data_IF_881019601249
#
_entry.id   IF_881019601249
#
_cell.length_a   1.000
_cell.length_b   1.000
_cell.length_c   1.000
_cell.angle_alpha   90.00
_cell.angle_beta   90.00
_cell.angle_gamma   90.00
#
_symmetry.space_group_name_H-M   'P 1'
#
loop_
_entity.id
_entity.type
_entity.pdbx_description
1 polymer ?
#
# COMPACT_ATOMS: atom_id res chain seq x y z
N UNK A 1 13.47 25.63 -10.06
CA UNK A 1 12.64 25.68 -10.17
C UNK A 1 12.07 24.37 -9.68
N UNK A 2 11.87 24.59 -8.48
CA UNK A 2 10.83 22.96 -8.23
C UNK A 2 9.13 22.54 -9.43
N UNK A 3 9.54 21.54 -9.92
CA UNK A 3 8.18 21.00 -10.61
C UNK A 3 8.00 19.73 -9.53
N UNK A 4 6.82 20.08 -8.94
CA UNK A 4 5.78 18.61 -8.38
C UNK A 4 5.90 17.47 -9.53
N UNK A 5 5.52 17.95 -10.28
CA UNK A 5 4.97 16.39 -11.80
C UNK A 5 6.45 15.83 -12.14
N UNK A 6 8.07 16.30 -12.24
CA UNK A 6 8.72 15.93 -12.53
C UNK A 6 9.58 15.05 -11.39
N UNK A 7 9.65 15.81 -9.72
CA UNK A 7 10.26 15.21 -9.03
C UNK A 7 8.96 13.66 -8.07
N UNK A 8 7.91 13.90 -8.92
CA UNK A 8 7.13 13.10 -8.38
C UNK A 8 7.51 11.11 -8.71
N UNK A 9 7.85 10.63 -7.94
CA UNK A 9 7.82 8.83 -8.36
C UNK A 9 7.29 8.48 -9.48
N UNK A 10 7.53 7.85 -10.65
CA UNK A 10 6.61 6.94 -11.65
C UNK A 10 6.70 5.89 -10.85
N UNK A 11 5.43 5.58 -10.08
CA UNK A 11 5.18 3.89 -10.25
C UNK A 11 4.97 2.94 -11.31
N UNK A 12 5.51 1.36 -10.90
CA UNK A 12 5.34 0.63 -11.74
C UNK A 12 3.38 0.63 -11.70
N UNK A 13 3.22 0.20 -12.66
CA UNK A 13 1.49 -0.58 -12.37
C UNK A 13 1.18 -1.36 -11.46
N UNK A 14 1.96 -2.57 -11.40
CA UNK A 14 1.69 -3.89 -10.92
C UNK A 14 3.27 -4.17 -9.66
N UNK A 15 3.13 -4.42 -8.74
CA UNK A 15 4.14 -5.09 -8.02
C UNK A 15 3.88 -6.06 -7.00
N UNK A 16 4.48 -6.91 -6.90
CA UNK A 16 4.24 -8.06 -6.06
C UNK A 16 5.18 -8.00 -4.95
N UNK A 17 4.91 -8.87 -3.44
CA UNK A 17 5.60 -8.83 -2.29
C UNK A 17 4.59 -9.38 -1.21
N UNK A 18 4.66 -9.29 -0.10
CA UNK A 18 4.86 -10.18 0.85
C UNK A 18 4.05 -8.89 1.78
N UNK A 19 2.95 -9.50 2.68
CA UNK A 19 2.55 -8.67 3.79
C UNK A 19 3.15 -9.96 4.96
N UNK A 20 3.43 -9.16 5.85
CA UNK A 20 3.55 -9.61 7.71
C UNK A 20 2.95 -9.20 8.29
N UNK A 21 1.65 -9.43 8.98
CA UNK A 21 1.22 -8.78 10.16
C UNK A 21 2.18 -9.02 11.53
N UNK A 22 1.74 -8.53 12.25
CA UNK A 22 2.35 -8.35 13.78
C UNK A 22 1.56 -9.12 14.81
N UNK A 23 0.21 -9.89 14.19
CA UNK A 23 -0.64 -10.09 14.95
C UNK A 23 -0.79 -11.90 14.97
N UNK A 24 -0.20 -12.20 13.30
CA UNK A 24 0.41 -14.11 13.46
C UNK A 24 1.76 -14.07 12.82
N UNK A 25 2.06 -13.00 12.91
CA UNK A 25 4.00 -13.09 12.15
C UNK A 25 3.73 -14.20 11.29
N UNK A 26 2.59 -14.58 10.01
CA UNK A 26 2.35 -15.14 9.03
C UNK A 26 2.66 -14.19 8.11
N UNK A 27 3.74 -14.65 7.10
CA UNK A 27 4.24 -14.19 5.97
C UNK A 27 2.91 -14.31 4.61
N UNK A 28 2.54 -13.26 4.02
CA UNK A 28 1.35 -13.55 2.83
C UNK A 28 1.84 -13.13 1.80
N UNK A 29 1.93 -13.63 0.54
CA UNK A 29 1.34 -12.96 -0.67
C UNK A 29 0.40 -12.04 -0.60
N UNK A 30 1.03 -10.97 -2.11
CA UNK A 30 0.21 -9.94 -2.31
C UNK A 30 0.76 -9.02 -3.50
N UNK A 31 -0.60 -8.33 -3.88
CA UNK A 31 0.02 -7.91 -5.18
C UNK A 31 -0.54 -6.54 -5.03
N UNK A 32 0.00 -5.79 -5.78
CA UNK A 32 -0.34 -3.96 -5.48
C UNK A 32 -0.23 -3.34 -6.53
N UNK A 33 -1.36 -3.11 -6.94
CA UNK A 33 -2.01 -2.42 -8.24
C UNK A 33 -1.89 -0.26 -7.83
N UNK A 34 -0.91 0.25 -8.72
CA UNK A 34 -1.41 1.23 -8.91
C UNK A 34 -1.29 2.28 -9.66
N UNK A 35 -2.64 2.99 -10.07
CA UNK A 35 -2.89 4.02 -10.91
C UNK A 35 -2.34 5.27 -11.04
N UNK A 36 -1.56 5.99 -11.37
CA UNK A 36 -0.96 7.36 -11.07
C UNK A 36 -1.94 8.10 -12.03
N UNK A 37 -1.56 9.47 -11.98
CA UNK A 37 -1.98 10.19 -12.73
C UNK A 37 -1.40 11.58 -12.82
N UNK A 38 -1.42 12.92 -13.60
CA UNK A 38 -1.21 14.10 -13.19
C UNK A 38 -1.50 14.73 -11.49
N UNK A 39 -2.25 14.13 -11.78
CA UNK A 39 -2.93 14.72 -10.17
C UNK A 39 -3.39 13.90 -9.08
N UNK A 40 -3.70 12.59 -9.25
CA UNK A 40 -4.14 11.50 -8.61
C UNK A 40 -3.14 10.40 -8.86
N UNK A 41 -3.42 9.61 -7.30
CA UNK A 41 -2.67 8.43 -7.46
C UNK A 41 -3.72 7.37 -6.62
N UNK A 42 -4.45 6.49 -7.01
CA UNK A 42 -5.12 4.85 -6.73
C UNK A 42 -4.41 3.92 -6.26
N UNK A 43 -4.95 2.93 -5.41
CA UNK A 43 -3.56 1.93 -4.91
C UNK A 43 -4.88 0.50 -4.48
N UNK A 44 -4.56 -0.28 -5.25
CA UNK A 44 -5.92 -1.43 -4.99
C UNK A 44 -4.67 -2.29 -4.35
N UNK A 45 -4.60 -3.31 -2.83
CA UNK A 45 -3.79 -4.21 -2.62
C UNK A 45 -4.44 -5.60 -2.93
N UNK A 46 -4.15 -6.40 -2.80
CA UNK A 46 -5.19 -7.46 -3.56
C UNK A 46 -3.79 -9.00 -2.73
N UNK A 47 -4.84 -9.56 -1.29
CA UNK A 47 -4.10 -11.18 -0.99
C UNK A 47 -5.23 -11.83 -1.42
N UNK A 48 -5.31 -13.10 -0.99
CA UNK A 48 -5.74 -14.18 -1.31
C UNK A 48 -7.12 -14.06 -0.93
N UNK A 49 -7.73 -13.34 1.12
CA UNK A 49 -8.30 -13.43 1.61
C UNK A 49 -9.30 -11.89 1.78
N UNK A 50 -8.63 -10.92 0.96
CA UNK A 50 -9.52 -9.80 1.02
C UNK A 50 -8.95 -8.81 -0.30
N UNK A 51 -9.72 -7.72 -0.26
CA UNK A 51 -8.97 -6.97 -1.22
C UNK A 51 -9.46 -4.88 -1.04
N UNK A 52 -8.08 -4.60 -0.44
CA UNK A 52 -8.05 -3.17 -0.02
C UNK A 52 -7.95 -1.78 -1.17
N UNK A 53 -8.70 -0.61 -1.16
CA UNK A 53 -8.81 0.11 -2.31
C UNK A 53 -8.30 1.48 -1.04
N UNK A 54 -7.24 2.01 -1.75
CA UNK A 54 -7.25 3.39 -1.28
C UNK A 54 -8.35 4.73 -1.37
N UNK A 55 -8.53 4.87 -0.29
CA UNK A 55 -9.76 6.05 -0.11
C UNK A 55 -9.20 7.51 -0.02
N UNK A 56 -7.85 7.76 -0.24
CA UNK A 56 -7.34 8.81 0.00
C UNK A 56 -5.86 8.38 -0.17
N UNK A 57 -4.82 9.07 -0.92
CA UNK A 57 -3.51 8.83 -1.31
C UNK A 57 -2.55 9.64 -1.44
N UNK A 58 -1.51 10.09 -0.92
CA UNK A 58 -0.44 11.25 -1.30
C UNK A 58 1.11 10.66 -1.25
N UNK A 59 1.95 11.73 -2.07
CA UNK A 59 3.06 11.45 -2.54
C UNK A 59 3.81 12.64 -1.38
N UNK A 60 4.51 12.26 -1.09
CA UNK A 60 5.21 13.08 0.09
C UNK A 60 6.44 13.05 0.26
N UNK A 61 7.55 14.60 0.47
CA UNK A 61 9.26 14.36 1.09
C UNK A 61 8.95 14.50 1.94
N UNK A 62 9.29 13.12 3.17
CA UNK A 62 9.68 13.63 4.52
C UNK A 62 11.35 13.24 4.97
N UNK A 63 11.75 14.44 5.00
CA UNK A 63 13.25 13.64 5.34
C UNK A 63 14.09 13.97 4.18
N UNK A 64 13.51 14.13 3.30
CA UNK A 64 14.67 13.78 2.16
C UNK A 64 14.10 12.45 1.26
N UNK A 65 12.99 11.44 1.88
CA UNK A 65 12.83 10.79 1.42
C UNK A 65 11.44 10.65 0.97
N UNK A 66 10.98 9.96 -0.23
CA UNK A 66 9.55 10.01 -0.70
C UNK A 66 8.68 8.97 -0.33
N UNK A 67 8.11 9.10 0.42
CA UNK A 67 6.78 8.42 0.88
C UNK A 67 5.30 8.57 0.01
N UNK A 68 4.70 7.22 -0.01
CA UNK A 68 3.46 7.60 -0.66
C UNK A 68 2.50 6.75 0.65
N UNK A 69 1.86 7.81 1.03
CA UNK A 69 1.01 7.23 2.38
C UNK A 69 -0.67 7.03 1.75
N UNK A 70 -1.42 6.03 1.81
CA UNK A 70 -2.73 6.05 1.49
C UNK A 70 -3.76 5.44 2.79
N UNK A 71 -4.67 5.69 2.87
CA UNK A 71 -6.18 4.89 3.68
C UNK A 71 -6.81 4.18 3.01
N UNK A 72 -6.82 3.57 3.38
CA UNK A 72 -7.77 2.34 2.17
C UNK A 72 -9.17 1.53 3.46
N UNK A 73 -9.92 0.92 2.78
CA UNK A 73 -10.82 0.11 3.39
C UNK A 73 -10.43 -1.08 2.79
N UNK A 74 -10.17 -1.96 3.87
CA UNK A 74 -10.20 -3.68 3.45
C UNK A 74 -11.66 -3.77 3.63
N UNK A 75 -11.42 -5.07 2.84
CA UNK A 75 -12.88 -5.91 2.18
C UNK A 75 -12.50 -7.24 2.05
N UNK A 76 -12.37 -8.23 2.92
CA UNK A 76 -12.17 -9.59 3.04
C UNK A 76 -13.37 -10.29 2.15
N UNK A 77 -12.74 -11.57 1.82
CA UNK A 77 -14.19 -12.18 1.08
C UNK A 77 -14.91 -12.50 1.92
N UNK A 78 -16.12 -12.96 1.34
CA UNK A 78 -17.18 -13.41 2.28
C UNK A 78 -17.28 -14.24 2.62
N UNK A 79 -15.97 -15.41 2.41
CA UNK A 79 -16.34 -16.36 3.41
C UNK A 79 -15.26 -16.46 4.43
N UNK A 80 -14.53 -15.49 5.00
CA UNK A 80 -13.13 -15.08 5.88
C UNK A 80 -13.90 -13.96 6.40
N UNK A 81 -15.26 -13.36 6.46
CA UNK A 81 -15.41 -11.79 7.11
C UNK A 81 -15.55 -12.55 8.62
N UNK A 82 -16.24 -14.18 8.88
CA UNK A 82 -16.68 -14.49 10.04
C UNK A 82 -15.27 -14.04 10.79
N UNK A 83 -14.02 -14.19 10.53
CA UNK A 83 -12.54 -14.01 11.36
C UNK A 83 -12.44 -12.82 11.24
N UNK A 84 -12.28 -11.88 9.60
CA UNK A 84 -11.64 -10.68 9.45
C UNK A 84 -12.81 -10.11 9.35
N UNK A 85 -13.24 -8.60 9.94
CA UNK A 85 -13.94 -7.60 9.20
C UNK A 85 -13.88 -6.72 8.34
N UNK A 86 -14.74 -6.02 7.83
CA UNK A 86 -14.00 -5.23 6.70
C UNK A 86 -13.86 -3.66 7.88
N UNK A 87 -12.43 -3.16 7.66
CA UNK A 87 -11.78 -2.34 8.34
C UNK A 87 -10.94 -1.66 7.22
N UNK A 88 -10.88 -0.38 8.07
CA UNK A 88 -9.82 1.03 7.56
C UNK A 88 -8.75 0.51 7.95
N UNK A 89 -7.36 1.09 7.52
CA UNK A 89 -6.02 1.62 7.48
C UNK A 89 -5.45 2.39 6.93
N UNK A 90 -4.42 2.55 7.40
CA UNK A 90 -2.98 3.11 6.54
C UNK A 90 -2.31 2.43 6.66
N UNK A 91 -1.58 2.88 5.51
CA UNK A 91 -0.13 2.46 4.57
C UNK A 91 0.76 3.56 4.39
N UNK A 92 1.83 3.70 4.80
CA UNK A 92 2.79 4.23 4.14
C UNK A 92 4.02 3.50 4.00
N UNK A 93 4.64 3.44 2.82
CA UNK A 93 5.97 3.34 2.41
C UNK A 93 6.72 3.67 1.83
N UNK A 94 8.10 3.40 1.84
CA UNK A 94 9.18 4.44 0.90
C UNK A 94 8.89 4.30 -0.64
N UNK A 95 8.93 5.45 -0.99
CA UNK A 95 8.84 5.32 -2.63
C UNK A 95 10.22 6.11 -3.34
N UNK A 96 10.80 6.35 -2.45
CA UNK A 96 12.11 6.90 -2.94
C UNK A 96 13.09 6.07 -4.18
N UNK A 97 12.87 4.87 -4.36
CA UNK A 97 12.71 4.01 -5.46
C UNK A 97 11.66 3.57 -5.55
N UNK A 98 11.01 3.57 -6.92
CA UNK A 98 9.94 3.66 -7.21
C UNK A 98 9.79 1.79 -7.81
N UNK A 99 10.73 1.25 -7.60
CA UNK A 99 11.12 -0.16 -8.41
C UNK A 99 10.94 -1.18 -7.01
N UNK A 100 10.70 -0.35 -5.69
CA UNK A 100 11.06 -1.24 -4.99
C UNK A 100 10.14 -0.69 -3.27
N UNK A 101 8.86 -0.90 -3.18
CA UNK A 101 8.16 -0.11 -1.92
C UNK A 101 8.40 -1.17 -0.90
N UNK A 102 8.96 -0.63 0.03
CA UNK A 102 8.41 -1.26 1.12
C UNK A 102 8.22 0.02 2.54
N UNK A 103 7.38 -0.62 3.54
CA UNK A 103 7.02 0.13 4.89
C UNK A 103 6.09 -0.84 5.99
N UNK A 104 5.04 0.22 6.14
CA UNK A 104 4.10 -0.47 6.89
C UNK A 104 2.60 0.16 7.07
N UNK A 105 1.93 -1.07 7.68
CA UNK A 105 0.35 -0.27 7.88
C UNK A 105 -0.33 -0.46 9.36
N UNK A 106 -1.19 0.25 9.28
CA UNK A 106 -1.58 -0.18 10.83
C UNK A 106 -3.37 -0.29 10.42
N UNK A 107 -4.31 -0.35 11.30
CA UNK A 107 -5.19 -0.42 10.93
C UNK A 107 -6.33 -0.20 12.41
N UNK A 108 -7.81 0.74 12.10
CA UNK A 108 -8.89 0.70 12.96
C UNK A 108 -8.66 -0.43 14.50
N UNK A 109 -8.12 -1.91 13.88
CA UNK A 109 -8.31 -2.70 14.60
C UNK A 109 -7.01 -3.00 15.63
N UNK A 110 -6.15 -2.11 15.70
CA UNK A 110 -4.80 -2.44 16.49
C UNK A 110 -3.99 -3.39 15.86
N UNK A 111 -4.04 -3.40 15.07
CA UNK A 111 -2.68 -4.42 13.86
C UNK A 111 -1.74 -3.38 12.89
N UNK A 112 -0.84 -3.93 13.26
CA UNK A 112 -0.29 -3.64 12.25
C UNK A 112 1.05 -4.35 11.38
N UNK A 113 1.46 -4.08 10.89
CA UNK A 113 2.17 -5.05 9.73
C UNK A 113 3.44 -4.14 8.87
N UNK A 114 4.19 -5.34 8.44
CA UNK A 114 5.54 -4.34 7.38
C UNK A 114 5.22 -5.22 5.92
N UNK A 115 5.15 -4.53 4.79
CA UNK A 115 5.01 -4.81 3.52
C UNK A 115 5.96 -4.52 2.74
N UNK A 116 6.33 -5.74 1.96
CA UNK A 116 7.52 -4.99 0.81
C UNK A 116 6.97 -5.64 -0.59
N UNK A 117 7.19 -4.42 -1.69
CA UNK A 117 6.95 -4.95 -2.96
C UNK A 117 7.72 -4.43 -3.78
N UNK A 118 8.09 -5.68 -4.93
CA UNK A 118 8.76 -4.78 -5.95
C UNK A 118 8.38 -4.81 -7.38
N UNK A 119 8.67 -4.34 -8.06
CA UNK A 119 7.93 -3.75 -9.77
C UNK A 119 7.90 -4.71 -10.75
N UNK A 120 6.69 -5.55 -10.66
CA UNK A 120 6.79 -6.13 -12.19
C UNK A 120 7.13 -5.64 -13.60
N UNK A 121 7.95 -6.50 -14.18
CA UNK A 121 8.58 -5.95 -15.21
C UNK A 121 7.76 -6.52 -16.50
#
# INVERSE_FOLDING_TARGET
RFNPFESTPKFARRYTGTLKSTYDHIEREASLEIKQTLLSVHVTLITGESKSKSLSASIDEVLGEMQLTYCYLNTPKSEYRHRSEIHYGTATLAASNPAILEGQYYTDRNTTGDMFFAAEK
#
